data_IF_876065579621
#
_entry.id   IF_876065579621
#
_cell.length_a   1.000
_cell.length_b   1.000
_cell.length_c   1.000
_cell.angle_alpha   90.00
_cell.angle_beta   90.00
_cell.angle_gamma   90.00
#
_symmetry.space_group_name_H-M   'P 1'
#
loop_
_entity.id
_entity.type
_entity.pdbx_description
1 polymer ?
#
# COMPACT_ATOMS: atom_id res chain seq x y z
N UNK A 1 -7.09 19.50 -8.07
CA UNK A 1 -7.43 18.61 -7.14
C UNK A 1 -6.28 17.35 -7.70
N UNK A 2 -5.04 17.95 -7.01
CA UNK A 2 -3.76 16.15 -7.47
C UNK A 2 -4.62 15.51 -6.52
N UNK A 3 -5.36 14.29 -7.63
CA UNK A 3 -5.57 13.09 -7.36
C UNK A 3 -4.59 12.21 -6.64
N UNK A 4 -3.95 12.21 -5.59
CA UNK A 4 -3.41 11.48 -4.94
C UNK A 4 -3.65 9.71 -4.85
N UNK A 5 -3.38 9.42 -6.11
CA UNK A 5 -3.64 7.94 -6.51
C UNK A 5 -2.89 7.21 -5.87
N UNK A 6 -3.10 6.31 -4.26
CA UNK A 6 -2.78 5.96 -3.62
C UNK A 6 -2.61 4.70 -4.68
N UNK A 7 -1.80 3.77 -4.28
CA UNK A 7 -1.19 2.48 -4.92
C UNK A 7 -2.49 1.32 -4.62
N UNK A 8 -3.00 1.18 -5.73
CA UNK A 8 -4.11 0.07 -5.11
C UNK A 8 -3.44 -1.58 -4.94
N UNK A 9 -3.83 -2.33 -3.84
CA UNK A 9 -3.10 -3.62 -4.00
C UNK A 9 -2.44 -4.24 -5.17
N UNK A 10 -3.81 -4.20 -6.05
CA UNK A 10 -3.70 -4.83 -7.36
C UNK A 10 -2.49 -4.43 -8.28
N UNK A 11 -2.51 -2.52 -8.11
CA UNK A 11 -1.43 -1.62 -9.08
C UNK A 11 0.16 -2.59 -8.71
N UNK A 12 0.21 -2.63 -7.08
CA UNK A 12 1.28 -3.18 -6.50
C UNK A 12 1.59 -4.49 -6.63
N UNK A 13 0.67 -5.26 -6.47
CA UNK A 13 1.08 -6.58 -6.86
C UNK A 13 1.07 -6.60 -8.82
N UNK A 14 0.60 -5.96 -9.74
CA UNK A 14 1.26 -6.29 -10.83
C UNK A 14 3.04 -5.14 -11.40
N UNK A 15 3.10 -3.79 -10.04
CA UNK A 15 4.29 -4.01 -10.21
C UNK A 15 4.70 -4.60 -9.59
N UNK A 16 5.35 -5.77 -8.58
CA UNK A 16 5.68 -6.10 -8.39
C UNK A 16 6.04 -7.59 -9.31
N UNK A 17 5.34 -8.12 -9.90
CA UNK A 17 5.46 -8.84 -11.05
C UNK A 17 6.34 -8.30 -12.17
N UNK A 18 5.85 -7.07 -12.44
CA UNK A 18 6.69 -6.39 -13.34
C UNK A 18 8.27 -6.34 -13.69
N UNK A 19 8.08 -5.96 -11.75
CA UNK A 19 9.77 -5.90 -11.65
C UNK A 19 10.03 -7.23 -11.32
N UNK A 20 9.71 -8.41 -11.14
CA UNK A 20 10.68 -9.61 -10.71
C UNK A 20 10.97 -9.94 -12.13
N UNK A 21 10.00 -9.88 -13.16
CA UNK A 21 10.42 -10.52 -14.40
C UNK A 21 11.32 -9.85 -14.91
N UNK A 22 11.50 -8.36 -14.41
CA UNK A 22 12.72 -7.63 -15.18
C UNK A 22 14.09 -8.16 -14.51
N UNK A 23 14.03 -7.91 -13.34
CA UNK A 23 15.14 -8.95 -12.31
C UNK A 23 15.59 -9.85 -12.92
N UNK A 24 14.48 -10.98 -13.27
CA UNK A 24 15.07 -12.64 -13.88
C UNK A 24 15.64 -12.19 -15.69
N UNK A 25 15.88 -11.00 -16.03
CA UNK A 25 16.49 -10.71 -17.24
C UNK A 25 17.67 -9.93 -17.12
N UNK A 26 17.67 -9.47 -15.66
CA UNK A 26 18.82 -8.68 -15.36
C UNK A 26 20.23 -9.46 -15.73
N UNK A 27 21.27 -8.23 -16.39
CA UNK A 27 22.44 -9.35 -17.19
C UNK A 27 23.81 -9.17 -15.96
N UNK A 28 23.03 -8.36 -15.20
CA UNK A 28 24.51 -7.96 -14.46
C UNK A 28 23.86 -7.84 -12.67
N UNK A 29 25.02 -8.12 -11.89
CA UNK A 29 25.04 -8.69 -10.27
C UNK A 29 24.30 -6.79 -9.98
N UNK A 30 24.59 -6.22 -9.86
CA UNK A 30 24.62 -4.50 -9.54
C UNK A 30 23.37 -3.96 -9.97
N UNK A 31 22.49 -4.30 -11.23
CA UNK A 31 21.00 -4.68 -12.30
C UNK A 31 20.25 -5.34 -10.90
N UNK A 32 20.54 -6.95 -11.03
CA UNK A 32 19.80 -7.23 -10.15
C UNK A 32 19.49 -7.38 -8.90
N UNK A 33 20.49 -6.48 -8.31
CA UNK A 33 20.30 -5.93 -6.56
C UNK A 33 19.76 -4.75 -6.92
N UNK A 34 19.72 -3.74 -7.83
CA UNK A 34 18.75 -2.64 -7.79
C UNK A 34 17.05 -3.13 -7.84
N UNK A 35 17.13 -4.13 -8.89
CA UNK A 35 16.01 -4.54 -9.11
C UNK A 35 15.17 -5.03 -8.21
N UNK A 36 16.08 -5.88 -7.14
CA UNK A 36 15.65 -6.67 -5.82
C UNK A 36 15.03 -5.60 -5.03
N UNK A 37 15.73 -4.49 -4.65
CA UNK A 37 15.16 -3.52 -4.45
C UNK A 37 14.00 -2.58 -3.98
N UNK A 38 13.70 -2.57 -5.27
CA UNK A 38 12.93 -2.03 -6.28
C UNK A 38 11.26 -2.58 -5.46
N UNK A 39 11.42 -4.24 -5.78
CA UNK A 39 10.75 -5.02 -5.29
C UNK A 39 10.25 -5.06 -3.69
N UNK A 40 11.19 -4.57 -2.80
CA UNK A 40 10.97 -4.64 -1.57
C UNK A 40 10.55 -3.15 -1.16
N UNK A 41 10.96 -2.48 -1.98
CA UNK A 41 10.49 -0.59 -1.49
C UNK A 41 8.68 -0.75 -2.21
N UNK A 42 8.25 -1.51 -2.98
CA UNK A 42 6.80 -1.18 -3.77
C UNK A 42 6.17 -2.32 -2.61
N UNK A 43 6.82 -3.30 -2.26
CA UNK A 43 5.95 -4.41 -0.99
C UNK A 43 5.84 -3.81 0.15
N UNK A 44 7.27 -3.19 0.84
CA UNK A 44 6.70 -2.34 1.68
C UNK A 44 5.56 -1.27 1.73
N UNK A 45 5.62 -0.43 0.72
CA UNK A 45 4.98 0.81 0.70
C UNK A 45 3.51 0.03 0.63
N UNK A 46 3.28 -1.07 0.19
CA UNK A 46 1.72 -1.81 -0.27
C UNK A 46 1.14 -2.70 1.27
N UNK A 47 2.45 -2.65 1.97
CA UNK A 47 1.49 -3.10 3.43
C UNK A 47 1.54 -2.07 4.21
N UNK A 48 2.40 -0.94 4.02
CA UNK A 48 1.56 0.10 5.06
C UNK A 48 0.83 1.11 4.47
N UNK A 49 0.37 0.72 3.05
CA UNK A 49 -1.09 1.34 2.48
C UNK A 49 -2.06 0.19 3.09
N UNK A 50 -2.39 -1.05 3.85
CA UNK A 50 -3.19 -2.10 4.06
C UNK A 50 -2.99 -1.61 5.02
N UNK A 51 -2.08 -1.48 6.47
CA UNK A 51 -2.27 -1.49 7.67
C UNK A 51 -2.59 0.20 8.14
N UNK A 52 -3.09 0.90 6.81
CA UNK A 52 -3.72 2.70 7.25
C UNK A 52 -5.29 2.38 7.22
N UNK A 53 -5.41 1.70 6.16
CA UNK A 53 -7.14 1.15 5.72
C UNK A 53 -7.88 0.50 6.74
N UNK A 54 -7.34 -0.08 7.68
CA UNK A 54 -7.87 -0.59 9.04
C UNK A 54 -8.22 -0.19 10.21
N UNK A 55 -8.42 1.06 9.84
CA UNK A 55 -8.83 1.80 11.01
C UNK A 55 -9.99 1.85 11.13
N UNK A 56 -11.16 0.71 12.27
CA UNK A 56 -12.11 1.50 12.51
C UNK A 56 -12.75 2.28 12.87
N UNK A 57 -13.46 2.90 12.25
CA UNK A 57 -14.51 4.28 12.33
C UNK A 57 -15.53 3.87 13.52
N UNK A 58 -14.73 3.84 15.29
CA UNK A 58 -15.71 3.83 16.21
C UNK A 58 -15.95 5.27 16.54
N UNK A 59 -17.39 5.27 15.99
CA UNK A 59 -18.51 5.66 16.69
C UNK A 59 -18.40 7.35 17.04
N UNK A 60 -19.03 8.29 15.96
CA UNK A 60 -19.84 9.46 16.39
C UNK A 60 -20.66 8.92 17.46
N UNK A 61 -20.30 9.81 18.55
CA UNK A 61 -21.32 9.81 19.83
C UNK A 61 -22.25 11.01 19.70
N UNK A 62 -22.72 10.86 18.75
CA UNK A 62 -24.08 12.01 18.76
C UNK A 62 -25.72 11.18 19.00
N UNK A 63 -26.24 11.96 20.58
CA UNK A 63 -27.47 11.55 20.23
C UNK A 63 -28.32 11.03 21.22
N UNK A 64 -28.82 10.52 22.06
CA UNK A 64 -29.35 11.48 22.66
C UNK A 64 -30.45 10.34 23.80
N UNK A 65 -31.79 10.93 24.54
CA UNK A 65 -31.81 12.30 25.13
C UNK A 65 -32.42 12.38 26.40
N UNK A 66 -32.68 13.34 27.01
CA UNK A 66 -33.64 13.95 28.04
C UNK A 66 -34.18 12.93 29.22
N UNK A 67 -34.26 12.88 30.45
CA UNK A 67 -34.63 12.45 31.30
C UNK A 67 -34.79 13.19 32.64
N UNK A 68 -35.87 14.05 32.89
CA UNK A 68 -36.66 15.19 33.83
C UNK A 68 -36.67 13.73 34.74
N UNK A 69 -36.09 14.37 36.36
CA UNK A 69 -36.83 14.39 37.35
C UNK A 69 -35.99 15.42 38.14
#
# INVERSE_FOLDING_TARGET
>A
MESEIGMTRSDALRAIINEAASARSALCENELVIRLDNILAIARAALEEWDGDEMPQSSRSEGGPQAER
#
